data_IF_043641224627
#
_entry.id   IF_043641224627
#
_cell.length_a   1.000
_cell.length_b   1.000
_cell.length_c   1.000
_cell.angle_alpha   90.00
_cell.angle_beta   90.00
_cell.angle_gamma   90.00
#
_symmetry.space_group_name_H-M   'P 1'
#
loop_
_entity.id
_entity.type
_entity.pdbx_description
1 polymer ?
#
# COMPACT_ATOMS: atom_id res chain seq x y z
N UNK A 1 -12.51 15.18 -5.93
CA UNK A 1 -11.60 15.95 -5.09
C UNK A 1 -11.02 17.12 -6.01
N UNK A 2 -9.76 16.54 -7.47
CA UNK A 2 -8.93 17.26 -8.00
C UNK A 2 -10.16 17.93 -9.23
N UNK A 3 -11.13 16.68 -9.39
CA UNK A 3 -11.98 17.59 -10.93
C UNK A 3 -12.74 18.43 -10.05
N UNK A 4 -13.61 18.54 -8.98
CA UNK A 4 -14.12 19.63 -8.07
C UNK A 4 -13.57 20.94 -8.06
N UNK A 5 -12.56 21.07 -7.78
CA UNK A 5 -11.75 22.43 -7.14
C UNK A 5 -10.40 22.83 -8.21
N UNK A 6 -9.92 22.07 -9.34
CA UNK A 6 -8.94 22.57 -10.47
C UNK A 6 -10.14 22.31 -11.72
N UNK A 7 -10.58 21.65 -11.81
CA UNK A 7 -11.40 21.26 -13.64
C UNK A 7 -10.72 19.94 -14.06
N UNK A 8 -9.81 19.41 -13.58
CA UNK A 8 -8.85 18.63 -14.02
C UNK A 8 -8.68 17.25 -13.95
N UNK A 9 -8.53 16.08 -14.24
CA UNK A 9 -8.38 14.80 -14.72
C UNK A 9 -7.12 14.78 -13.72
N UNK A 10 -7.22 13.69 -12.58
CA UNK A 10 -5.83 12.78 -11.85
C UNK A 10 -5.44 12.49 -12.91
N UNK A 11 -3.84 12.99 -12.65
CA UNK A 11 -2.89 11.72 -13.63
C UNK A 11 -1.79 11.35 -13.14
N UNK A 12 -2.45 11.00 -11.54
CA UNK A 12 -2.13 10.07 -11.37
C UNK A 12 -3.19 8.70 -10.28
N UNK A 13 -3.18 7.55 -10.97
CA UNK A 13 -4.46 6.57 -10.54
C UNK A 13 -4.37 6.18 -9.10
N UNK A 14 -5.61 6.66 -8.30
CA UNK A 14 -6.05 5.87 -6.95
C UNK A 14 -6.12 4.30 -6.95
N UNK A 15 -5.97 3.58 -5.82
CA UNK A 15 -5.80 1.93 -5.62
C UNK A 15 -6.99 2.29 -5.37
N UNK A 16 -8.24 1.16 -6.23
CA UNK A 16 -9.15 1.30 -5.76
C UNK A 16 -9.50 0.64 -3.77
N UNK A 17 -10.08 1.62 -2.88
CA UNK A 17 -10.81 1.51 -1.58
C UNK A 17 -11.93 1.29 -1.65
N UNK A 18 -12.44 0.01 -0.57
CA UNK A 18 -13.69 -0.51 -0.20
C UNK A 18 -13.84 0.08 1.07
N UNK A 19 -14.26 1.08 1.66
CA UNK A 19 -14.87 1.58 2.61
C UNK A 19 -15.31 0.03 3.96
N UNK A 20 -15.18 -0.54 4.34
CA UNK A 20 -16.22 -1.20 5.06
C UNK A 20 -17.94 -0.65 6.44
N UNK A 21 -17.00 0.82 6.33
CA UNK A 21 -17.87 1.41 7.16
C UNK A 21 -19.31 0.79 5.80
N UNK A 22 -19.25 1.39 5.09
CA UNK A 22 -20.45 1.47 3.74
C UNK A 22 -21.07 -0.40 4.22
N UNK A 23 -22.78 -0.12 4.24
CA UNK A 23 -22.86 -1.48 3.86
C UNK A 23 -22.93 -2.37 2.90
N UNK A 24 -23.07 -1.92 1.25
CA UNK A 24 -22.89 -2.67 0.09
C UNK A 24 -21.41 -3.22 -0.09
N UNK A 25 -20.43 -2.23 0.29
CA UNK A 25 -18.69 -2.42 0.22
C UNK A 25 -18.38 -3.68 1.51
N UNK A 26 -19.16 -3.17 2.91
CA UNK A 26 -18.69 -4.96 3.90
C UNK A 26 -19.61 -5.34 2.59
N UNK A 27 -20.35 -5.81 2.69
CA UNK A 27 -20.71 -7.00 2.51
C UNK A 27 -20.56 -7.76 1.22
N UNK A 28 -19.89 -6.83 0.39
CA UNK A 28 -19.37 -6.99 -1.34
C UNK A 28 -17.78 -7.83 -0.73
N UNK A 29 -16.94 -7.16 0.06
CA UNK A 29 -15.28 -7.33 0.95
C UNK A 29 -15.42 -8.53 1.59
N UNK A 30 -16.34 -8.84 2.35
CA UNK A 30 -16.57 -10.09 3.02
C UNK A 30 -17.12 -11.52 1.94
N UNK A 31 -18.13 -11.72 1.16
CA UNK A 31 -18.28 -12.58 0.22
C UNK A 31 -17.03 -12.66 -0.89
N UNK A 32 -16.45 -11.84 -1.08
CA UNK A 32 -15.03 -11.73 -1.50
C UNK A 32 -13.57 -12.24 -1.22
N UNK A 33 -13.57 -11.96 0.33
CA UNK A 33 -12.73 -11.66 1.58
C UNK A 33 -10.97 -12.40 0.29
N UNK A 34 -11.03 -13.00 -0.20
CA UNK A 34 -9.94 -14.09 -0.78
C UNK A 34 -9.31 -13.59 -1.62
N UNK A 35 -10.15 -12.01 -2.31
CA UNK A 35 -9.22 -11.06 -3.60
C UNK A 35 -8.88 -9.88 -2.91
N UNK A 36 -9.07 -9.68 -1.79
CA UNK A 36 -8.59 -8.42 -0.90
C UNK A 36 -7.47 -8.83 -0.09
N UNK A 37 -7.03 -7.71 0.00
CA UNK A 37 -6.27 -7.21 1.10
C UNK A 37 -7.09 -6.30 1.92
N UNK A 38 -7.03 -6.48 2.95
CA UNK A 38 -7.91 -5.78 4.32
C UNK A 38 -6.95 -5.52 5.42
N UNK A 39 -7.08 -3.88 5.60
CA UNK A 39 -5.91 -3.66 6.62
C UNK A 39 -7.13 -2.46 7.29
N UNK A 40 -6.53 -1.81 9.21
CA UNK A 40 -6.96 -1.29 9.58
C UNK A 40 -7.22 0.15 8.98
N UNK A 41 -7.94 1.26 8.91
CA UNK A 41 -7.98 2.07 8.66
C UNK A 41 -6.88 3.45 9.57
N UNK A 42 -6.49 3.18 10.77
CA UNK A 42 -5.78 3.90 11.52
C UNK A 42 -4.64 3.47 11.93
N UNK A 43 -4.07 2.21 11.35
CA UNK A 43 -3.13 1.57 12.27
C UNK A 43 -2.05 1.68 11.51
N UNK A 44 -0.75 2.28 12.21
CA UNK A 44 0.48 2.11 11.41
C UNK A 44 1.32 0.62 11.82
N UNK A 45 2.79 0.66 10.79
CA UNK A 45 3.32 -0.04 11.12
C UNK A 45 2.86 -2.32 10.20
N UNK A 46 1.94 -1.86 9.79
CA UNK A 46 1.27 -3.18 9.17
C UNK A 46 0.68 -4.23 9.94
N UNK A 47 0.26 -3.94 11.16
CA UNK A 47 0.22 -4.78 11.83
C UNK A 47 -1.82 -4.95 11.63
N UNK A 48 -2.00 -6.35 11.62
CA UNK A 48 -3.95 -5.98 11.33
C UNK A 48 -3.98 -6.33 10.27
N UNK A 49 -3.19 -6.27 8.82
CA UNK A 49 -2.82 -6.83 7.48
C UNK A 49 -3.20 -8.01 7.36
N UNK A 50 -4.52 -8.52 7.08
CA UNK A 50 -4.55 -9.64 5.61
C UNK A 50 -4.69 -9.57 4.69
N UNK A 51 -3.61 -10.40 3.89
CA UNK A 51 -3.44 -10.96 2.13
C UNK A 51 -4.78 -11.69 1.92
N UNK A 52 -5.89 -11.45 1.51
CA UNK A 52 -6.73 -12.55 1.02
C UNK A 52 -6.60 -13.87 0.73
N UNK A 53 -4.96 -13.86 -1.37
CA UNK A 53 -4.86 -14.81 -1.50
C UNK A 53 -3.85 -15.62 -0.75
N UNK A 54 -3.38 -15.20 0.10
CA UNK A 54 -2.13 -16.03 0.74
C UNK A 54 -2.68 -16.50 2.06
N UNK A 55 -4.13 -15.87 2.60
CA UNK A 55 -4.32 -16.17 4.04
C UNK A 55 -4.97 -17.63 4.22
N UNK A 56 -5.07 -18.47 5.10
CA UNK A 56 -5.59 -19.69 5.78
C UNK A 56 -7.24 -18.91 5.90
N UNK A 57 -8.04 -20.06 5.83
CA UNK A 57 -9.83 -19.98 6.42
C UNK A 57 -9.57 -19.22 7.45
N UNK A 58 -8.64 -19.39 8.60
CA UNK A 58 -9.43 -19.10 10.42
C UNK A 58 -9.03 -17.79 10.26
N UNK A 59 -8.01 -17.31 9.63
CA UNK A 59 -7.87 -15.80 9.28
C UNK A 59 -8.42 -15.05 8.85
N UNK A 60 -8.92 -15.66 7.51
CA UNK A 60 -10.19 -14.85 6.93
C UNK A 60 -11.23 -14.77 7.77
N UNK A 61 -11.64 -16.09 8.07
CA UNK A 61 -12.71 -15.61 9.30
C UNK A 61 -12.77 -15.12 10.49
N UNK A 62 -11.33 -15.02 10.90
CA UNK A 62 -11.07 -14.04 11.85
C UNK A 62 -11.16 -12.77 11.75
N UNK A 63 -10.70 -11.88 10.31
CA UNK A 63 -10.95 -11.00 9.31
C UNK A 63 -12.12 -10.53 9.39
N UNK A 64 -12.81 -11.28 9.08
CA UNK A 64 -14.88 -11.17 9.02
C UNK A 64 -15.19 -10.92 10.02
N UNK A 65 -14.88 -11.44 11.29
CA UNK A 65 -15.25 -11.20 12.57
C UNK A 65 -15.40 -9.76 13.07
N UNK A 66 -13.75 -9.35 12.81
CA UNK A 66 -13.25 -8.02 13.08
C UNK A 66 -14.36 -7.19 12.11
N UNK A 67 -14.12 -7.36 10.65
CA UNK A 67 -14.88 -6.30 10.44
C UNK A 67 -16.12 -5.92 10.55
N UNK A 68 -17.02 -7.24 11.19
CA UNK A 68 -18.41 -7.19 11.47
C UNK A 68 -18.36 -6.09 12.88
N UNK A 69 -17.74 -6.28 13.63
CA UNK A 69 -17.61 -6.03 15.07
C UNK A 69 -17.09 -4.53 15.14
N UNK A 70 -16.52 -3.81 14.16
CA UNK A 70 -15.86 -2.33 14.09
C UNK A 70 -15.64 -1.89 12.21
N UNK A 71 -16.51 -2.25 11.70
CA UNK A 71 -16.64 -2.02 10.23
C UNK A 71 -15.97 -0.81 9.74
N UNK A 72 -16.35 0.29 10.55
CA UNK A 72 -15.75 1.64 10.23
C UNK A 72 -13.87 1.65 10.56
N UNK A 73 -13.55 0.39 11.18
CA UNK A 73 -11.99 0.29 11.27
C UNK A 73 -11.12 -0.11 10.38
N UNK A 74 -11.80 -0.96 9.27
CA UNK A 74 -11.68 -1.27 8.30
C UNK A 74 -11.87 -1.01 6.76
N UNK A 75 -10.53 -1.06 5.93
CA UNK A 75 -10.80 -1.14 4.65
C UNK A 75 -10.03 -2.12 3.94
N UNK A 76 -10.78 -2.37 2.47
CA UNK A 76 -10.50 -3.25 1.62
C UNK A 76 -9.53 -2.79 0.04
N UNK A 77 -8.49 -3.28 -0.27
CA UNK A 77 -7.89 -3.11 -1.77
C UNK A 77 -8.07 -4.43 -2.47
N UNK A 78 -7.88 -4.24 -3.45
CA UNK A 78 -7.51 -5.69 -4.83
C UNK A 78 -5.55 -5.29 -3.95
N UNK A 79 -5.68 -6.76 -4.51
CA UNK A 79 -4.18 -7.32 -4.71
C UNK A 79 -2.91 -6.58 -5.80
N UNK A 80 -2.30 -5.46 -4.97
CA UNK A 80 -1.56 -4.68 -5.97
C UNK A 80 0.03 -5.38 -6.26
N UNK A 81 0.57 -5.62 -7.11
CA UNK A 81 1.68 -6.07 -7.87
C UNK A 81 2.60 -5.25 -7.51
N UNK A 82 3.00 -4.79 -6.18
CA UNK A 82 3.89 -4.26 -6.36
C UNK A 82 5.52 -4.16 -7.29
N UNK A 83 5.81 -2.97 -7.96
CA UNK A 83 7.44 -3.19 -8.81
C UNK A 83 8.15 -3.84 -7.68
N UNK A 84 9.53 -4.46 -8.19
CA UNK A 84 10.36 -4.50 -7.90
C UNK A 84 11.88 -3.80 -8.19
N UNK A 85 13.06 -3.74 -7.15
CA UNK A 85 14.18 -3.74 -7.36
C UNK A 85 15.34 -4.30 -7.42
N UNK A 86 16.13 -4.50 -7.98
CA UNK A 86 17.09 -5.67 -7.70
C UNK A 86 17.93 -5.09 -6.50
N UNK A 87 18.46 -6.28 -5.63
CA UNK A 87 18.61 -6.55 -4.30
C UNK A 87 19.73 -7.13 -3.90
N UNK A 88 20.50 -6.24 -3.23
CA UNK A 88 21.86 -7.55 -2.82
C UNK A 88 21.32 -8.13 -1.68
N UNK A 89 21.23 -9.57 -1.63
CA UNK A 89 21.17 -10.25 -0.79
C UNK A 89 22.45 -11.23 -0.38
N UNK A 90 22.94 -12.51 0.58
CA UNK A 90 23.88 -12.67 1.15
C UNK A 90 23.87 -13.52 0.14
N UNK A 91 23.32 -14.28 -1.03
CA UNK A 91 23.43 -15.34 -2.19
C UNK A 91 23.64 -14.87 -3.18
N UNK A 92 22.98 -13.47 -3.52
CA UNK A 92 22.52 -13.48 -5.15
C UNK A 92 21.76 -12.03 -4.90
N UNK A 93 21.79 -11.32 -6.23
CA UNK A 93 21.28 -10.18 -6.59
C UNK A 93 19.74 -10.68 -6.80
N UNK A 94 18.55 -10.39 -6.48
CA UNK A 94 17.27 -11.20 -6.62
C UNK A 94 16.40 -9.19 -6.58
N UNK A 95 15.19 -9.51 -7.09
CA UNK A 95 14.26 -8.69 -7.54
C UNK A 95 13.44 -8.65 -6.01
N UNK A 96 13.25 -7.44 -5.30
CA UNK A 96 12.08 -6.94 -4.09
C UNK A 96 10.99 -5.97 -3.69
N UNK A 97 10.49 -6.29 -4.10
CA UNK A 97 9.17 -5.08 -3.86
C UNK A 97 9.53 -4.20 -3.13
N UNK A 98 9.18 -3.08 -3.56
CA UNK A 98 9.64 -1.45 -3.23
C UNK A 98 8.10 -0.61 -2.90
N UNK A 99 8.18 0.34 -2.13
CA UNK A 99 7.69 1.89 -2.37
C UNK A 99 8.20 2.70 -2.46
N UNK A 100 7.84 3.96 -2.98
CA UNK A 100 8.35 5.63 -2.70
C UNK A 100 7.55 6.31 -2.37
N UNK A 101 7.81 6.98 -1.42
CA UNK A 101 7.35 8.82 -1.30
C UNK A 101 8.28 9.64 -0.92
N UNK A 102 7.46 10.55 -2.10
CA UNK A 102 8.24 11.56 -2.86
C UNK A 102 7.66 12.58 -1.45
N UNK A 103 8.15 13.99 -1.27
CA UNK A 103 7.43 14.95 -0.48
C UNK A 103 6.96 16.26 -1.25
N UNK A 104 6.18 16.97 -1.10
CA UNK A 104 5.14 18.10 -1.82
C UNK A 104 5.42 19.38 -0.73
N UNK A 105 6.78 19.96 -1.03
CA UNK A 105 6.25 20.72 -0.51
C UNK A 105 5.38 22.95 -0.70
N UNK A 106 4.53 23.23 0.48
CA UNK A 106 4.10 24.35 -0.73
C UNK A 106 4.12 25.77 0.56
N UNK A 107 4.49 26.86 0.04
CA UNK A 107 3.99 27.63 0.90
C UNK A 107 3.76 28.88 -0.08
N UNK A 108 4.76 29.94 -0.12
CA UNK A 108 4.27 30.79 -1.74
C UNK A 108 4.38 30.39 -2.99
N UNK A 109 4.70 28.79 -3.10
CA UNK A 109 4.94 28.09 -4.37
C UNK A 109 4.82 26.76 -3.92
N UNK A 110 4.19 25.90 -4.24
CA UNK A 110 4.70 24.38 -4.43
C UNK A 110 5.57 23.52 -5.43
N UNK A 111 6.01 22.87 -4.61
CA UNK A 111 7.16 21.73 -5.62
C UNK A 111 7.59 20.30 -4.95
N UNK A 112 7.59 20.00 -5.90
CA UNK A 112 7.75 18.33 -5.54
C UNK A 112 9.32 18.33 -5.29
N UNK A 113 10.42 17.07 -4.38
CA UNK A 113 11.56 17.11 -3.90
C UNK A 113 12.24 16.31 -5.09
N UNK A 114 13.61 16.45 -5.56
CA UNK A 114 14.14 15.71 -6.06
C UNK A 114 14.89 14.51 -5.45
N UNK A 115 13.66 13.12 -5.09
CA UNK A 115 14.12 12.45 -4.00
C UNK A 115 13.08 11.95 -3.62
N UNK A 116 13.10 11.47 -2.67
CA UNK A 116 12.22 10.71 -1.88
C UNK A 116 12.73 9.21 -1.29
N UNK A 117 11.90 8.94 0.10
CA UNK A 117 12.11 7.91 0.91
C UNK A 117 11.60 6.30 -0.43
N UNK A 118 12.64 5.88 -0.45
CA UNK A 118 12.77 4.38 -0.83
C UNK A 118 12.62 3.44 -0.06
N UNK A 119 11.33 2.71 0.30
CA UNK A 119 11.52 1.63 1.31
C UNK A 119 11.64 0.27 0.55
N UNK A 120 12.17 -1.06 1.18
CA UNK A 120 12.44 -2.39 0.73
C UNK A 120 11.93 -3.13 1.57
N UNK A 121 11.22 -4.52 1.05
CA UNK A 121 10.84 -5.35 1.32
C UNK A 121 11.85 -6.38 1.15
N UNK A 122 12.81 -6.51 2.51
CA UNK A 122 14.04 -7.49 2.43
C UNK A 122 13.92 -8.81 2.08
N UNK A 123 12.81 -9.48 2.68
CA UNK A 123 12.54 -10.83 3.22
C UNK A 123 11.64 -11.24 1.53
N UNK A 124 12.51 -12.27 0.72
CA UNK A 124 11.72 -12.68 -0.40
C UNK A 124 10.44 -13.02 -0.80
N UNK A 125 9.83 -12.46 -1.34
CA UNK A 125 8.38 -12.61 -1.80
C UNK A 125 7.29 -11.80 -1.40
N UNK A 126 8.18 -11.57 -0.23
CA UNK A 126 7.65 -10.02 1.14
C UNK A 126 6.94 -9.07 0.16
N UNK A 127 5.71 -8.43 0.36
CA UNK A 127 5.56 -6.76 -0.03
C UNK A 127 4.92 -5.88 1.17
N UNK A 128 5.49 -6.32 2.35
CA UNK A 128 5.85 -5.55 3.67
C UNK A 128 7.03 -4.57 3.17
N UNK A 129 7.16 -3.65 3.08
CA UNK A 129 8.29 -2.76 3.24
C UNK A 129 8.51 -2.00 4.34
N UNK A 130 7.43 -2.16 5.39
CA UNK A 130 7.90 -1.11 6.84
C UNK A 130 9.10 -1.47 7.32
N UNK A 131 9.14 -0.53 7.80
CA UNK A 131 11.11 -0.87 8.61
C UNK A 131 10.97 -1.81 9.73
N UNK A 132 9.54 -0.87 10.82
CA UNK A 132 9.04 -2.01 11.96
C UNK A 132 9.08 -3.38 11.69
N UNK A 133 9.18 -4.12 10.51
CA UNK A 133 8.71 -5.69 10.02
C UNK A 133 10.02 -6.24 9.00
N UNK A 134 11.46 -5.23 9.12
CA UNK A 134 12.40 -5.92 8.38
C UNK A 134 12.39 -5.19 6.97
N UNK A 135 11.98 -4.20 6.99
CA UNK A 135 11.59 -3.27 5.38
C UNK A 135 13.41 -2.32 5.54
N UNK A 136 14.16 -2.48 4.78
CA UNK A 136 15.04 -1.78 4.18
C UNK A 136 14.54 -0.39 3.70
N UNK A 137 15.87 0.71 3.41
CA UNK A 137 15.65 1.85 2.50
C UNK A 137 16.65 1.97 1.49
N UNK A 138 16.22 2.36 0.27
CA UNK A 138 17.76 2.64 -1.01
C UNK A 138 17.14 4.21 -0.75
N UNK A 139 18.24 4.51 -1.13
CA UNK A 139 18.57 6.05 -2.28
C UNK A 139 17.78 6.46 -3.60
N UNK A 140 16.96 7.30 -3.62
CA UNK A 140 15.96 7.58 -4.56
C UNK A 140 16.79 8.45 -5.82
N UNK A 141 17.60 7.74 -6.73
CA UNK A 141 18.00 8.57 -7.56
C UNK A 141 17.10 9.47 -8.88
N UNK A 142 16.68 10.63 -8.77
CA UNK A 142 16.14 11.38 -9.90
C UNK A 142 17.52 12.28 -10.86
N UNK A 143 16.87 11.59 -11.83
CA UNK A 143 18.16 12.03 -13.02
C UNK A 143 17.57 12.79 -13.94
N UNK A 144 18.02 13.97 -14.30
CA UNK A 144 17.60 15.19 -15.17
C UNK A 144 17.47 14.43 -16.49
N UNK A 145 16.66 14.30 -17.44
CA UNK A 145 16.47 13.69 -19.28
C UNK A 145 17.11 15.13 -20.00
N UNK A 146 17.68 16.24 -19.30
CA UNK A 146 18.24 17.27 -20.36
C UNK A 146 19.94 16.69 -19.97
N UNK A 147 20.49 16.25 -21.06
CA UNK A 147 22.21 16.30 -21.89
C UNK A 147 22.14 17.33 -22.74
#
# INVERSE_FOLDING_TARGET
MIVYYLGEQPIIDQVETLLCGDKKNREHVINNISKYVVKPSNASGGYGIMIGPKASKAEKEEMIKNIKKNPRNYIAQPLEILSTVPTITPDNIEPRHLDLRPFILTGKSTYVTTGGLTRVALKKGSTIVNSSQGGGSKDTLIVDSKN
#
